data_IF_003834199979
#
_entry.id   IF_003834199979
#
_cell.length_a   1.000
_cell.length_b   1.000
_cell.length_c   1.000
_cell.angle_alpha   90.00
_cell.angle_beta   90.00
_cell.angle_gamma   90.00
#
_symmetry.space_group_name_H-M   'P 1'
#
loop_
_entity.id
_entity.type
_entity.pdbx_description
1 polymer ?
#
# COMPACT_ATOMS: atom_id res chain seq x y z
N UNK A 1 13.46 -21.55 -63.55
CA UNK A 1 13.50 -20.07 -63.66
C UNK A 1 12.13 -19.23 -62.33
N UNK A 2 12.54 -18.44 -62.03
CA UNK A 2 11.98 -18.22 -60.64
C UNK A 2 10.95 -16.86 -60.48
N UNK A 3 10.07 -17.31 -59.98
CA UNK A 3 8.94 -16.14 -59.75
C UNK A 3 9.29 -14.87 -58.87
N UNK A 4 8.95 -13.79 -60.29
CA UNK A 4 9.49 -12.27 -60.06
C UNK A 4 8.55 -11.29 -58.68
N UNK A 5 9.53 -10.54 -58.07
CA UNK A 5 9.06 -10.14 -56.60
C UNK A 5 7.94 -9.37 -57.16
N UNK A 6 6.61 -9.04 -56.27
CA UNK A 6 5.68 -8.73 -56.41
C UNK A 6 5.71 -7.45 -55.40
N UNK A 7 5.37 -6.10 -55.44
CA UNK A 7 5.51 -5.03 -54.71
C UNK A 7 4.51 -4.99 -54.14
N UNK A 8 4.64 -4.39 -52.76
CA UNK A 8 3.27 -4.59 -51.98
C UNK A 8 3.06 -2.85 -51.61
N UNK A 9 1.79 -1.94 -51.78
CA UNK A 9 1.55 -0.68 -51.57
C UNK A 9 2.35 0.02 -49.63
N UNK A 10 2.54 1.03 -49.56
CA UNK A 10 2.38 1.64 -48.23
C UNK A 10 1.26 1.27 -47.60
N UNK A 11 1.17 1.44 -46.10
CA UNK A 11 0.16 1.43 -45.54
C UNK A 11 0.26 3.06 -44.62
N UNK A 12 -1.55 3.17 -44.91
CA UNK A 12 -2.13 4.14 -44.44
C UNK A 12 -1.61 4.71 -42.91
N UNK A 13 -1.57 5.89 -42.45
CA UNK A 13 -0.73 6.39 -41.31
C UNK A 13 -1.74 6.65 -40.42
N UNK A 14 -1.92 6.63 -39.14
CA UNK A 14 -2.85 6.30 -37.97
C UNK A 14 -2.91 8.57 -37.43
N UNK A 15 -4.51 8.54 -37.89
CA UNK A 15 -5.55 9.72 -37.73
C UNK A 15 -5.17 10.36 -36.29
N UNK A 16 -4.56 11.14 -35.21
CA UNK A 16 -4.88 11.73 -34.27
C UNK A 16 -6.30 11.88 -33.67
N UNK A 17 -6.25 11.30 -32.98
CA UNK A 17 -7.72 11.57 -31.59
C UNK A 17 -7.98 13.19 -30.87
N UNK A 18 -8.79 14.07 -30.95
CA UNK A 18 -8.58 15.00 -29.83
C UNK A 18 -8.91 14.68 -28.58
N UNK A 19 -8.81 14.87 -27.50
CA UNK A 19 -9.24 14.56 -26.02
C UNK A 19 -9.92 15.89 -25.59
N UNK A 20 -11.04 15.55 -24.77
CA UNK A 20 -11.99 16.23 -23.75
C UNK A 20 -11.26 16.96 -22.98
N UNK A 21 -12.44 18.15 -22.57
CA UNK A 21 -12.16 19.28 -21.60
C UNK A 21 -12.51 19.18 -20.39
N UNK A 22 -11.87 19.19 -18.94
CA UNK A 22 -12.61 18.70 -17.66
C UNK A 22 -13.20 20.08 -17.18
N UNK A 23 -13.62 19.42 -16.01
CA UNK A 23 -14.79 20.72 -15.29
C UNK A 23 -14.57 20.69 -14.35
N UNK A 24 -14.04 22.00 -13.26
CA UNK A 24 -13.53 22.03 -11.88
C UNK A 24 -14.83 22.22 -10.85
N UNK A 25 -14.42 21.78 -9.98
CA UNK A 25 -15.68 21.51 -8.13
C UNK A 25 -14.99 22.80 -7.02
N UNK A 26 -16.39 23.17 -6.65
CA UNK A 26 -16.06 24.38 -5.78
C UNK A 26 -14.89 23.90 -4.19
N UNK A 27 -14.66 24.63 -3.69
CA UNK A 27 -13.48 24.72 -2.57
C UNK A 27 -14.27 24.81 -1.47
N UNK A 28 -13.83 24.21 -0.02
CA UNK A 28 -13.73 23.82 0.97
C UNK A 28 -14.14 25.08 1.90
N UNK A 29 -14.89 24.85 3.37
CA UNK A 29 -14.48 26.11 4.14
C UNK A 29 -13.15 26.22 4.88
N UNK A 30 -12.70 27.26 5.67
CA UNK A 30 -11.93 27.49 5.90
C UNK A 30 -11.87 26.62 7.24
N UNK A 31 -10.40 25.65 7.69
CA UNK A 31 -10.20 24.99 9.00
C UNK A 31 -9.80 25.65 10.31
N UNK A 32 -9.66 24.83 11.68
CA UNK A 32 -9.52 25.89 12.77
C UNK A 32 -8.25 25.92 12.83
N UNK A 33 -7.49 26.56 13.22
CA UNK A 33 -6.99 26.75 14.14
C UNK A 33 -6.42 26.36 15.42
N UNK A 34 -6.16 24.97 15.06
CA UNK A 34 -5.87 23.94 16.29
C UNK A 34 -4.69 23.12 16.20
N UNK A 35 -3.37 22.57 17.20
CA UNK A 35 -3.26 21.63 17.13
C UNK A 35 -3.32 20.56 16.03
N UNK A 36 -2.20 20.27 14.81
CA UNK A 36 -2.49 18.94 13.85
C UNK A 36 -3.59 18.05 14.06
N UNK A 37 -4.42 17.25 13.83
CA UNK A 37 -4.65 16.38 13.76
C UNK A 37 -3.24 15.13 13.93
N UNK A 38 -3.17 14.38 15.36
CA UNK A 38 -2.43 13.57 15.03
C UNK A 38 -2.99 12.19 14.07
N UNK A 39 -2.12 11.66 13.59
CA UNK A 39 -2.46 10.61 12.31
C UNK A 39 -2.68 9.68 13.17
N UNK A 40 -3.69 8.41 12.60
CA UNK A 40 -3.46 7.24 13.19
C UNK A 40 -2.30 6.57 13.73
N UNK A 41 -1.13 6.70 12.47
CA UNK A 41 0.31 5.93 12.60
C UNK A 41 1.05 6.50 13.83
N UNK A 42 0.72 7.56 14.16
CA UNK A 42 1.03 8.71 15.33
C UNK A 42 0.82 8.24 16.53
N UNK A 43 -0.35 7.39 16.76
CA UNK A 43 -1.58 6.85 18.21
C UNK A 43 -0.87 5.81 18.65
N UNK A 44 0.47 5.59 18.65
CA UNK A 44 1.28 4.56 19.04
C UNK A 44 2.15 4.49 20.54
N UNK A 45 1.97 4.27 21.94
CA UNK A 45 2.86 4.46 22.95
C UNK A 45 4.43 4.64 22.25
N UNK A 46 4.90 5.81 23.29
CA UNK A 46 6.44 6.43 23.04
C UNK A 46 7.66 4.82 23.56
N UNK A 47 8.42 4.89 23.29
CA UNK A 47 9.46 3.58 23.33
C UNK A 47 9.96 4.12 24.91
N UNK A 48 9.91 5.58 25.14
CA UNK A 48 10.24 5.97 26.89
C UNK A 48 9.23 6.06 28.05
N UNK A 49 8.41 5.49 27.30
CA UNK A 49 6.85 5.39 28.26
C UNK A 49 7.11 4.11 29.57
N UNK A 50 7.17 4.56 30.94
CA UNK A 50 8.00 3.49 31.79
C UNK A 50 6.84 2.59 31.88
N UNK A 51 5.21 2.82 31.70
CA UNK A 51 4.53 1.43 31.45
C UNK A 51 4.71 0.65 30.17
N UNK A 52 5.18 1.06 29.15
CA UNK A 52 5.94 0.54 27.87
C UNK A 52 6.75 -0.62 28.08
N UNK A 53 6.08 -1.89 28.50
CA UNK A 53 7.16 -3.26 28.54
C UNK A 53 7.68 -3.31 27.22
N UNK A 54 8.87 -2.98 27.19
CA UNK A 54 9.77 -3.29 25.73
C UNK A 54 9.77 -4.86 25.41
N UNK A 55 8.90 -5.74 26.22
CA UNK A 55 9.07 -7.32 26.33
C UNK A 55 7.05 -7.83 26.04
N UNK A 56 6.84 -6.87 25.49
CA UNK A 56 5.25 -7.86 25.10
C UNK A 56 5.72 -8.73 24.55
N UNK A 57 6.05 -10.04 24.77
CA UNK A 57 6.28 -11.37 23.99
C UNK A 57 5.35 -11.43 23.36
N UNK A 58 5.72 -12.10 22.33
CA UNK A 58 5.00 -12.26 21.47
C UNK A 58 3.59 -13.42 22.06
N UNK A 59 2.46 -13.07 22.51
CA UNK A 59 1.64 -14.21 23.03
C UNK A 59 2.04 -15.64 23.54
N UNK A 60 2.53 -15.98 21.84
CA UNK A 60 3.51 -17.32 21.30
C UNK A 60 4.08 -17.88 22.67
N UNK A 61 5.51 -16.82 23.14
CA UNK A 61 6.50 -16.68 23.97
C UNK A 61 5.91 -17.25 25.60
N UNK A 62 4.77 -16.06 25.69
CA UNK A 62 3.98 -15.87 26.99
C UNK A 62 3.30 -17.52 26.85
N UNK A 63 2.64 -17.64 26.52
CA UNK A 63 2.28 -19.61 26.38
C UNK A 63 3.06 -20.02 26.93
N UNK A 64 4.03 -20.59 25.85
CA UNK A 64 5.65 -21.47 26.23
C UNK A 64 6.02 -21.33 27.44
N UNK A 65 6.20 -20.13 27.71
CA UNK A 65 6.93 -19.87 29.73
C UNK A 65 5.96 -19.74 30.55
N UNK A 66 4.68 -19.56 30.53
CA UNK A 66 3.89 -19.46 31.74
C UNK A 66 3.07 -20.45 31.64
N UNK A 67 2.64 -21.39 30.90
CA UNK A 67 2.05 -22.51 31.19
C UNK A 67 2.68 -24.10 30.79
N UNK A 68 3.63 -23.83 30.38
CA UNK A 68 4.94 -24.62 30.82
C UNK A 68 4.08 -25.37 28.98
N UNK A 69 3.71 -24.63 27.92
CA UNK A 69 3.21 -25.34 26.98
C UNK A 69 4.41 -25.71 26.00
N UNK A 70 4.74 -26.78 24.94
CA UNK A 70 5.87 -26.74 24.18
C UNK A 70 5.29 -26.85 22.61
N UNK A 71 5.71 -26.00 22.15
CA UNK A 71 5.58 -25.86 20.20
C UNK A 71 5.75 -27.56 19.62
N UNK A 72 4.74 -28.19 19.27
CA UNK A 72 4.50 -29.26 18.55
C UNK A 72 5.20 -29.17 17.33
N UNK A 73 4.19 -28.55 16.37
CA UNK A 73 4.42 -28.22 15.02
C UNK A 73 4.02 -26.76 14.83
N UNK A 74 4.33 -25.81 13.95
CA UNK A 74 4.45 -24.40 13.55
C UNK A 74 4.15 -24.75 11.95
N UNK A 75 3.19 -23.80 11.63
CA UNK A 75 2.41 -24.01 10.27
C UNK A 75 2.50 -22.42 9.60
N UNK A 76 3.02 -21.89 8.80
CA UNK A 76 2.67 -21.05 8.43
C UNK A 76 1.63 -20.42 7.42
N UNK A 77 0.44 -20.60 7.63
CA UNK A 77 -0.75 -19.79 7.12
C UNK A 77 -0.63 -18.87 6.10
N UNK A 78 -0.07 -19.21 4.46
CA UNK A 78 -0.12 -18.24 3.51
C UNK A 78 -1.16 -18.00 2.94
#
# INVERSE_FOLDING_TARGET
>A
AAPGPVQQPPAPEPSQRRRPQAFREPEPPPEPDGPPPVSLEDDTPEDDDPDLVDSALSGHDLIVRELGATVVEEYTNE
#
